data_IF_283343232203
#
_entry.id   IF_283343232203
#
_cell.length_a   1.000
_cell.length_b   1.000
_cell.length_c   1.000
_cell.angle_alpha   90.00
_cell.angle_beta   90.00
_cell.angle_gamma   90.00
#
_symmetry.space_group_name_H-M   'P 1'
#
loop_
_entity.id
_entity.type
_entity.pdbx_description
1 polymer ?
#
# COMPACT_ATOMS: atom_id res chain seq x y z
N UNK A 1 -27.54 23.58 -0.52
CA UNK A 1 -26.62 23.07 -0.46
C UNK A 1 -26.31 22.47 0.66
N UNK A 2 -26.78 21.06 1.19
CA UNK A 2 -26.36 20.44 2.27
C UNK A 2 -24.81 20.77 2.69
N UNK A 3 -24.65 21.34 3.64
CA UNK A 3 -23.39 21.24 4.90
C UNK A 3 -22.85 20.05 4.88
N UNK A 4 -21.52 19.81 5.12
CA UNK A 4 -21.14 18.66 5.51
C UNK A 4 -22.20 18.17 6.89
N UNK A 5 -22.05 19.23 8.01
CA UNK A 5 -22.82 18.58 9.09
C UNK A 5 -24.16 18.34 8.79
N UNK A 6 -24.69 18.56 7.99
CA UNK A 6 -25.98 17.45 7.69
C UNK A 6 -26.47 15.98 7.92
N UNK A 7 -25.02 15.58 7.65
CA UNK A 7 -25.05 14.56 7.24
C UNK A 7 -24.70 13.87 8.63
N UNK A 8 -25.05 12.43 9.73
CA UNK A 8 -24.28 11.63 10.72
C UNK A 8 -22.91 11.46 10.24
N UNK A 9 -22.51 11.33 9.29
CA UNK A 9 -20.93 11.34 8.87
C UNK A 9 -20.22 12.62 9.51
N UNK A 10 -20.69 13.50 8.48
CA UNK A 10 -20.23 14.95 9.20
C UNK A 10 -20.31 15.52 10.40
N UNK A 11 -21.06 15.03 10.95
CA UNK A 11 -21.17 15.18 12.81
C UNK A 11 -20.62 14.24 13.26
N UNK A 12 -20.20 13.38 12.99
CA UNK A 12 -19.12 12.64 13.46
C UNK A 12 -17.44 12.98 12.95
N UNK A 13 -17.33 13.49 12.07
CA UNK A 13 -16.01 14.08 11.43
C UNK A 13 -15.92 15.43 11.98
N UNK A 14 -17.03 16.19 12.23
CA UNK A 14 -16.66 17.56 13.20
C UNK A 14 -16.53 17.39 14.77
N UNK A 15 -17.10 16.21 15.36
CA UNK A 15 -16.68 15.65 16.87
C UNK A 15 -15.49 15.49 16.77
N UNK A 16 -14.63 14.62 15.64
CA UNK A 16 -13.45 14.35 16.07
C UNK A 16 -12.58 15.19 15.70
N UNK A 17 -12.77 16.40 14.55
CA UNK A 17 -12.02 17.41 14.50
C UNK A 17 -12.15 18.34 15.47
N UNK A 18 -13.07 18.27 16.10
CA UNK A 18 -13.11 18.86 17.78
C UNK A 18 -12.20 18.66 18.56
N UNK A 19 -12.13 16.94 18.62
CA UNK A 19 -11.08 16.50 19.47
C UNK A 19 -9.54 16.59 19.40
N UNK A 20 -9.66 16.60 18.21
CA UNK A 20 -8.34 16.68 17.88
C UNK A 20 -7.32 18.33 17.92
N UNK A 21 -8.42 19.37 17.39
CA UNK A 21 -7.89 20.14 17.83
C UNK A 21 -7.82 20.66 19.84
N UNK A 22 -8.37 20.40 20.50
CA UNK A 22 -8.52 20.12 21.70
C UNK A 22 -7.02 19.56 22.02
N UNK A 23 -7.22 17.63 21.44
CA UNK A 23 -5.79 17.32 21.83
C UNK A 23 -3.90 18.07 21.33
N UNK A 24 -4.46 18.99 20.31
CA UNK A 24 -3.35 19.45 19.59
C UNK A 24 -2.85 21.32 20.40
N UNK A 25 -3.99 21.74 20.62
CA UNK A 25 -4.22 22.67 21.79
C UNK A 25 -3.36 22.51 23.50
N UNK A 26 -3.65 20.78 23.99
CA UNK A 26 -2.73 20.14 25.22
C UNK A 26 -1.52 20.17 24.32
N UNK A 27 -1.09 19.44 23.49
CA UNK A 27 0.26 19.51 23.06
C UNK A 27 1.33 20.86 23.04
N UNK A 28 0.46 21.76 22.63
CA UNK A 28 0.80 23.17 21.82
C UNK A 28 1.39 23.78 23.80
N UNK A 29 0.22 23.63 24.86
CA UNK A 29 0.68 23.82 26.16
C UNK A 29 1.69 23.39 26.92
N UNK A 30 1.54 22.27 26.42
CA UNK A 30 3.60 21.46 27.11
C UNK A 30 4.26 21.25 26.11
N UNK A 31 5.31 22.23 26.15
CA UNK A 31 6.84 22.13 25.78
C UNK A 31 7.54 20.69 25.78
N UNK A 32 7.45 20.10 26.53
CA UNK A 32 7.78 18.93 27.07
C UNK A 32 7.86 17.21 26.13
N UNK A 33 6.15 17.79 25.75
CA UNK A 33 5.74 16.60 25.32
C UNK A 33 5.57 15.78 23.59
N UNK A 34 6.21 14.66 23.34
CA UNK A 34 6.83 14.44 22.44
C UNK A 34 5.71 15.02 21.22
N UNK A 35 5.88 16.00 20.04
CA UNK A 35 5.19 15.76 19.00
C UNK A 35 5.30 15.01 17.97
N UNK A 36 3.97 14.05 18.02
CA UNK A 36 4.40 13.28 17.16
C UNK A 36 2.78 13.03 16.86
N UNK A 37 2.21 12.62 15.05
CA UNK A 37 1.34 12.02 14.92
C UNK A 37 0.27 11.01 15.49
N UNK A 38 1.29 9.92 16.33
CA UNK A 38 0.98 9.25 17.19
C UNK A 38 0.69 9.61 18.38
N UNK A 39 1.27 10.84 19.34
CA UNK A 39 0.96 11.13 20.24
C UNK A 39 -0.48 11.62 20.47
N UNK A 40 -0.37 12.98 19.10
CA UNK A 40 -1.80 13.36 19.00
C UNK A 40 -2.86 12.50 18.66
N UNK A 41 -2.63 10.99 18.01
CA UNK A 41 -4.11 9.70 17.59
C UNK A 41 -4.17 9.82 19.06
N UNK A 42 -3.17 9.70 20.38
CA UNK A 42 -3.32 8.61 21.54
C UNK A 42 -3.83 9.61 22.11
N UNK A 43 -3.82 11.06 22.49
CA UNK A 43 -4.35 12.52 22.81
C UNK A 43 -5.68 12.66 22.69
N UNK A 44 -6.02 12.59 21.48
CA UNK A 44 -7.42 12.59 20.81
C UNK A 44 -8.12 11.38 20.35
N UNK A 45 -7.93 10.00 21.34
CA UNK A 45 -8.14 8.56 21.33
C UNK A 45 -9.07 8.56 19.80
N UNK A 46 -7.85 8.50 19.11
CA UNK A 46 -8.61 8.37 17.45
C UNK A 46 -6.85 7.85 16.91
N UNK A 47 -7.54 6.69 15.91
CA UNK A 47 -6.68 5.09 14.87
C UNK A 47 -5.91 7.15 14.04
N UNK A 48 -4.86 6.42 13.89
CA UNK A 48 -3.96 7.47 12.67
C UNK A 48 -4.84 7.02 11.83
N UNK A 49 -4.90 6.10 10.94
CA UNK A 49 -5.97 6.22 9.72
C UNK A 49 -7.12 6.92 9.81
N UNK A 50 -7.58 7.32 10.84
CA UNK A 50 -8.50 8.51 10.36
C UNK A 50 -7.78 9.82 10.30
N UNK A 51 -6.79 9.84 10.60
CA UNK A 51 -6.38 10.90 10.95
C UNK A 51 -5.76 11.64 9.49
N UNK A 52 -5.00 10.18 8.84
CA UNK A 52 -4.45 10.59 7.37
C UNK A 52 -5.61 11.01 6.43
N UNK A 53 -6.65 10.08 6.48
CA UNK A 53 -7.35 10.31 5.28
C UNK A 53 -8.45 11.58 5.75
N UNK A 54 -8.99 12.17 6.80
CA UNK A 54 -9.88 12.77 6.87
C UNK A 54 -9.46 14.37 7.58
N UNK A 55 -8.40 14.49 7.92
CA UNK A 55 -7.99 15.66 8.57
C UNK A 55 -6.87 16.24 8.37
N UNK A 56 -6.16 16.46 6.99
CA UNK A 56 -5.02 16.95 6.48
C UNK A 56 -4.79 18.37 6.95
N UNK A 57 -6.15 19.55 7.18
CA UNK A 57 -5.52 20.62 8.11
C UNK A 57 -4.79 20.39 9.11
N UNK A 58 -5.30 19.45 10.35
CA UNK A 58 -4.87 19.13 11.67
C UNK A 58 -3.47 18.73 11.23
N UNK A 59 -3.06 17.97 10.77
CA UNK A 59 -1.26 17.80 10.02
C UNK A 59 -0.67 18.78 9.66
N UNK A 60 -1.47 19.75 9.12
CA UNK A 60 -0.39 20.67 8.72
C UNK A 60 -0.28 21.63 9.94
N UNK A 61 -1.10 22.02 10.90
CA UNK A 61 -1.21 22.64 12.53
C UNK A 61 -0.02 21.68 12.90
N UNK A 62 0.31 20.87 13.17
CA UNK A 62 1.15 19.51 13.88
C UNK A 62 2.58 19.84 13.14
N UNK A 63 2.86 19.95 12.33
CA UNK A 63 4.05 20.33 11.82
C UNK A 63 4.27 21.53 11.69
N UNK A 64 3.48 22.86 11.65
CA UNK A 64 3.99 24.05 12.03
C UNK A 64 4.49 23.95 13.32
N UNK A 65 3.95 23.30 14.53
CA UNK A 65 4.53 23.16 15.77
C UNK A 65 5.26 22.68 15.88
N UNK A 66 5.50 21.55 15.30
CA UNK A 66 7.09 20.85 14.86
C UNK A 66 8.05 21.71 14.69
N UNK A 67 8.04 22.52 13.66
CA UNK A 67 8.66 23.55 13.12
C UNK A 67 8.85 24.93 14.13
N UNK A 68 8.03 25.44 14.86
CA UNK A 68 7.97 25.90 15.95
C UNK A 68 9.01 25.94 17.11
N UNK A 69 9.07 24.36 17.39
CA UNK A 69 9.42 24.04 18.64
C UNK A 69 11.50 23.47 18.48
N UNK A 70 11.27 23.04 16.76
CA UNK A 70 12.50 22.77 16.55
C UNK A 70 13.45 24.13 15.69
N UNK A 71 13.53 25.43 16.39
CA UNK A 71 14.32 26.27 15.41
C UNK A 71 15.66 26.27 15.04
N UNK A 72 15.81 25.13 13.79
CA UNK A 72 16.68 24.94 13.29
C UNK A 72 16.40 23.97 12.38
N UNK A 73 15.72 24.17 11.27
CA UNK A 73 15.73 23.84 9.78
C UNK A 73 14.41 24.49 9.22
N UNK A 74 14.95 25.45 8.35
CA UNK A 74 13.99 25.70 7.36
C UNK A 74 14.43 24.67 5.96
N UNK A 75 13.10 24.38 5.57
CA UNK A 75 12.68 23.98 4.53
C UNK A 75 13.45 22.35 4.22
N UNK A 76 12.77 21.35 4.03
CA UNK A 76 13.14 20.16 3.34
C UNK A 76 14.48 19.28 3.53
N UNK A 77 14.68 19.45 5.02
CA UNK A 77 15.54 17.88 4.84
C UNK A 77 14.47 16.81 5.85
N UNK A 78 14.46 16.27 4.98
CA UNK A 78 13.78 14.59 5.92
C UNK A 78 14.97 14.42 6.59
N UNK A 79 14.44 13.86 7.83
CA UNK A 79 15.28 13.71 9.06
C UNK A 79 16.57 12.91 8.72
N UNK A 80 17.66 13.57 8.40
CA UNK A 80 19.26 12.88 8.77
C UNK A 80 19.45 12.78 10.24
N UNK A 81 19.10 11.92 10.48
CA UNK A 81 19.79 11.54 11.47
C UNK A 81 21.45 11.05 11.88
N UNK A 82 22.36 12.20 11.99
CA UNK A 82 23.49 12.02 12.04
C UNK A 82 24.28 11.72 13.02
N UNK A 83 23.54 11.31 13.77
CA UNK A 83 24.03 9.58 14.65
C UNK A 83 24.50 8.47 14.04
N UNK A 84 23.33 8.49 13.19
CA UNK A 84 23.00 7.10 12.43
C UNK A 84 23.32 6.67 10.84
N UNK A 85 23.85 7.75 10.27
CA UNK A 85 24.30 7.23 8.48
C UNK A 85 24.67 6.10 8.50
N UNK A 86 26.01 5.68 9.33
CA UNK A 86 26.22 4.40 8.80
C UNK A 86 25.61 3.33 8.97
N UNK A 87 25.09 3.10 9.90
CA UNK A 87 23.81 2.49 10.28
C UNK A 87 22.68 1.94 9.35
N UNK A 88 22.35 3.13 8.49
CA UNK A 88 21.08 3.73 7.60
C UNK A 88 21.68 2.75 6.13
N UNK A 89 23.10 2.95 5.84
CA UNK A 89 23.61 3.17 4.96
C UNK A 89 23.87 1.60 4.71
N UNK A 90 24.32 0.88 5.99
CA UNK A 90 24.75 -0.44 5.79
C UNK A 90 22.97 -1.40 5.78
N UNK A 91 22.19 -0.77 6.37
CA UNK A 91 20.27 -0.90 6.18
C UNK A 91 20.28 -1.06 4.46
N UNK A 92 20.26 0.08 4.26
CA UNK A 92 19.90 0.38 2.56
C UNK A 92 20.72 -0.46 2.23
N UNK A 93 22.10 -1.04 2.36
CA UNK A 93 23.13 -1.77 1.21
C UNK A 93 22.33 -3.29 1.37
N UNK A 94 21.62 -3.60 2.91
CA UNK A 94 21.53 -5.04 2.99
C UNK A 94 20.39 -5.13 2.27
N UNK A 95 19.24 -4.20 2.65
CA UNK A 95 17.72 -3.97 1.93
C UNK A 95 18.25 -3.96 0.22
N UNK A 96 18.81 -4.03 -0.42
CA UNK A 96 18.99 -3.34 -1.80
C UNK A 96 19.70 -4.80 -2.56
N UNK A 97 20.35 -5.22 -1.64
CA UNK A 97 20.60 -7.08 -1.73
C UNK A 97 19.73 -8.30 -1.84
N UNK A 98 18.41 -8.03 -0.21
CA UNK A 98 17.64 -8.65 -0.48
C UNK A 98 16.29 -8.69 -1.96
N UNK A 99 16.11 -7.63 -1.65
CA UNK A 99 15.39 -6.89 -2.69
C UNK A 99 15.54 -7.81 -4.39
N UNK A 100 17.60 -7.42 -4.67
CA UNK A 100 17.85 -7.68 -5.74
C UNK A 100 17.36 -9.22 -5.86
N UNK A 101 17.58 -10.15 -4.66
CA UNK A 101 17.37 -11.47 -4.61
C UNK A 101 15.97 -12.21 -4.69
N UNK A 102 15.16 -11.47 -4.23
CA UNK A 102 13.77 -11.70 -4.64
C UNK A 102 13.44 -11.71 -5.46
N UNK A 103 13.87 -10.39 -6.09
CA UNK A 103 13.57 -9.86 -7.80
C UNK A 103 13.74 -10.93 -9.14
N UNK A 104 14.99 -11.71 -8.24
CA UNK A 104 16.24 -12.88 -8.86
C UNK A 104 14.90 -14.27 -9.10
N UNK A 105 14.55 -14.30 -7.58
CA UNK A 105 13.52 -15.64 -7.17
C UNK A 105 12.73 -15.16 -8.13
N UNK A 106 11.51 -14.11 -8.26
CA UNK A 106 10.33 -13.82 -8.99
C UNK A 106 10.42 -14.30 -10.07
N UNK A 107 11.43 -13.78 -11.16
CA UNK A 107 11.83 -13.97 -12.27
C UNK A 107 11.74 -15.13 -12.74
N UNK A 108 12.49 -16.11 -11.98
CA UNK A 108 12.51 -17.45 -11.90
C UNK A 108 11.48 -18.29 -11.97
N UNK A 109 10.85 -17.91 -10.92
CA UNK A 109 9.24 -18.49 -10.72
C UNK A 109 8.89 -18.03 -11.82
N UNK A 110 8.48 -16.87 -12.62
CA UNK A 110 7.63 -16.37 -13.70
C UNK A 110 8.17 -16.98 -14.80
N UNK A 111 9.49 -17.52 -14.79
CA UNK A 111 10.12 -18.34 -16.22
C UNK A 111 9.45 -19.50 -16.19
N UNK A 112 9.81 -19.85 -15.25
CA UNK A 112 9.43 -21.74 -14.90
C UNK A 112 7.41 -21.75 -14.97
N UNK A 113 6.94 -20.71 -14.23
CA UNK A 113 5.35 -20.95 -14.80
C UNK A 113 5.00 -20.45 -16.63
N UNK A 114 6.00 -19.76 -16.93
CA UNK A 114 5.34 -19.60 -18.12
C UNK A 114 5.61 -21.06 -19.03
N UNK A 115 6.83 -21.62 -18.80
CA UNK A 115 7.02 -23.19 -19.14
C UNK A 115 6.40 -24.05 -18.78
N UNK A 116 5.49 -24.03 -17.89
CA UNK A 116 4.46 -24.79 -17.38
C UNK A 116 3.21 -24.52 -18.37
N UNK A 117 3.21 -23.22 -18.64
CA UNK A 117 1.63 -23.26 -19.26
C UNK A 117 1.70 -23.52 -20.40
N UNK A 118 3.13 -23.31 -21.23
CA UNK A 118 3.47 -23.38 -22.64
C UNK A 118 3.59 -24.97 -23.17
N UNK A 119 3.68 -25.37 -21.87
CA UNK A 119 3.53 -27.23 -21.99
C UNK A 119 2.37 -27.94 -21.68
N UNK A 120 1.72 -27.32 -20.75
CA UNK A 120 0.67 -27.65 -20.62
C UNK A 120 -0.47 -27.32 -21.86
N UNK A 121 -0.67 -26.16 -22.38
CA UNK A 121 -1.14 -25.47 -23.78
C UNK A 121 -1.09 -26.45 -24.62
N UNK A 122 0.06 -27.12 -25.00
CA UNK A 122 0.84 -28.16 -26.00
C UNK A 122 0.16 -29.34 -25.57
N UNK A 123 -0.29 -30.47 -24.24
CA UNK A 123 -0.47 -31.02 -24.25
C UNK A 123 -1.91 -31.02 -24.37
N UNK A 124 -2.65 -29.89 -23.68
CA UNK A 124 -4.17 -29.84 -24.35
C UNK A 124 -4.25 -29.55 -25.57
N UNK A 125 -3.54 -29.02 -26.65
CA UNK A 125 -3.68 -29.78 -27.90
C UNK A 125 -3.41 -30.48 -28.70
N UNK A 126 -2.67 -31.77 -27.74
CA UNK A 126 -2.46 -32.85 -28.38
C UNK A 126 -3.72 -33.67 -28.12
N UNK A 127 -3.89 -33.66 -26.40
CA UNK A 127 -5.15 -34.20 -26.32
C UNK A 127 -6.76 -33.68 -27.17
N UNK A 128 -6.71 -33.04 -27.58
CA UNK A 128 -7.59 -32.58 -28.33
C UNK A 128 -7.77 -32.78 -29.91
N UNK A 129 -6.41 -32.78 -30.08
CA UNK A 129 -6.26 -33.59 -31.83
C UNK A 129 -6.73 -35.41 -31.78
N UNK A 130 -6.00 -35.89 -30.83
CA UNK A 130 -6.32 -37.02 -30.25
C UNK A 130 -8.04 -37.35 -30.48
N UNK A 131 -8.96 -36.76 -29.49
CA UNK A 131 -10.08 -36.61 -29.07
C UNK A 131 -10.52 -36.53 -30.74
N UNK A 132 -10.20 -35.35 -31.33
CA UNK A 132 -10.65 -35.14 -32.75
C UNK A 132 -10.54 -36.46 -33.81
N UNK A 133 -9.35 -37.06 -33.58
CA UNK A 133 -9.69 -38.57 -34.59
C UNK A 133 -10.50 -39.19 -34.06
N UNK A 134 -10.61 -39.81 -32.60
CA UNK A 134 -11.25 -40.37 -31.90
C UNK A 134 -12.92 -40.20 -32.84
N UNK A 135 -12.78 -38.95 -33.09
CA UNK A 135 -14.40 -38.76 -33.96
C UNK A 135 -14.45 -38.19 -34.71
N UNK A 136 -13.65 -38.70 -35.57
CA UNK A 136 -13.68 -39.18 -37.18
C UNK A 136 -15.03 -39.69 -37.53
N UNK A 137 -16.06 -39.62 -38.18
CA UNK A 137 -17.20 -40.57 -38.52
C UNK A 137 -16.72 -41.10 -39.80
N UNK A 138 -17.13 -42.68 -38.92
CA UNK A 138 -17.34 -43.89 -40.31
C UNK A 138 -17.92 -43.30 -41.60
N UNK A 139 -17.19 -42.76 -42.50
CA UNK A 139 -18.09 -43.08 -43.79
C UNK A 139 -19.40 -43.94 -43.68
N UNK A 140 -20.22 -43.78 -44.55
CA UNK A 140 -21.07 -44.99 -44.29
C UNK A 140 -20.32 -45.70 -45.93
N UNK A 141 -20.24 -47.04 -45.93
CA UNK A 141 -19.45 -47.60 -47.23
C UNK A 141 -20.57 -47.50 -47.95
N UNK A 142 -20.52 -47.23 -49.52
CA UNK A 142 -21.22 -46.83 -50.62
C UNK A 142 -22.50 -47.77 -50.59
N UNK A 143 -23.55 -47.51 -50.52
CA UNK A 143 -24.47 -47.85 -51.47
C UNK A 143 -24.46 -47.38 -52.89
N UNK A 144 -23.78 -48.26 -53.62
CA UNK A 144 -23.64 -48.63 -54.91
C UNK A 144 -24.82 -49.73 -54.84
N UNK A 145 -25.55 -50.16 -56.27
CA UNK A 145 -26.63 -51.19 -56.55
C UNK A 145 -28.03 -50.57 -55.99
N UNK A 146 -29.41 -50.42 -56.43
CA UNK A 146 -30.00 -50.75 -57.93
C UNK A 146 -30.27 -49.66 -58.41
#
# INVERSE_FOLDING_TARGET
MATSADTPQGRRRERVATRLREALAVLRADPESEISVAALARHAGIGRNALYTNHRAVLEDLRALQAERSPASGQDEVPKLDGGKGEAEVRIRVLATENASLLRRALIAESRAKRLEERNADLVRELRDRRNVAMLPIAPPNASEE
#
